data_IF_309670229040
#
_entry.id   IF_309670229040
#
_cell.length_a   1.000
_cell.length_b   1.000
_cell.length_c   1.000
_cell.angle_alpha   90.00
_cell.angle_beta   90.00
_cell.angle_gamma   90.00
#
_symmetry.space_group_name_H-M   'P 1'
#
loop_
_entity.id
_entity.type
_entity.pdbx_description
1 polymer ?
#
# COMPACT_ATOMS: atom_id res chain seq x y z
N UNK A 1 -14.28 2.36 -6.86
CA UNK A 1 -15.11 2.01 -6.22
C UNK A 1 -16.03 3.58 -5.73
N UNK A 2 -17.03 3.82 -6.00
CA UNK A 2 -18.06 4.86 -5.84
C UNK A 2 -18.37 5.56 -4.17
N UNK A 3 -18.81 6.37 -4.27
CA UNK A 3 -18.94 7.10 -2.89
C UNK A 3 -19.74 6.20 -2.07
N UNK A 4 -20.85 6.51 -2.86
CA UNK A 4 -22.36 5.34 -2.18
C UNK A 4 -21.81 3.77 -1.58
N UNK A 5 -21.40 3.12 -2.43
CA UNK A 5 -20.69 1.59 -2.28
C UNK A 5 -19.36 1.85 -1.25
N UNK A 6 -18.83 2.56 -1.07
CA UNK A 6 -17.50 2.96 0.26
C UNK A 6 -18.80 3.28 1.31
N UNK A 7 -19.34 3.99 1.49
CA UNK A 7 -20.34 4.58 2.45
C UNK A 7 -21.11 3.45 3.11
N UNK A 8 -21.67 2.47 1.87
CA UNK A 8 -22.46 1.33 2.49
C UNK A 8 -21.39 0.45 2.93
N UNK A 9 -20.39 0.10 2.41
CA UNK A 9 -19.21 -1.27 2.94
C UNK A 9 -18.90 -0.91 4.06
N UNK A 10 -18.76 0.51 4.47
CA UNK A 10 -17.87 0.99 5.56
C UNK A 10 -18.83 0.95 6.79
N UNK A 11 -20.05 1.22 6.60
CA UNK A 11 -21.15 1.16 7.49
C UNK A 11 -21.76 -0.34 7.88
N UNK A 12 -21.77 -1.10 7.04
CA UNK A 12 -22.45 -2.48 6.93
C UNK A 12 -21.13 -3.44 7.68
N UNK A 13 -19.78 -3.15 7.24
CA UNK A 13 -19.27 -3.96 8.01
C UNK A 13 -18.25 -3.15 9.15
N UNK A 14 -18.94 -2.08 9.74
CA UNK A 14 -18.68 -1.68 11.40
C UNK A 14 -19.52 -2.27 12.12
N UNK A 15 -20.77 -2.44 11.54
CA UNK A 15 -21.97 -2.94 12.35
C UNK A 15 -21.89 -4.32 12.81
N UNK A 16 -20.81 -5.11 11.91
CA UNK A 16 -20.75 -6.40 12.67
C UNK A 16 -19.83 -6.87 13.86
N UNK A 17 -19.79 -6.09 14.84
CA UNK A 17 -19.22 -5.57 15.88
C UNK A 17 -18.12 -6.36 16.28
N UNK A 18 -17.31 -6.33 15.39
CA UNK A 18 -15.69 -7.18 15.40
C UNK A 18 -14.85 -6.30 16.49
N UNK A 19 -14.28 -6.69 17.62
CA UNK A 19 -13.37 -6.07 18.67
C UNK A 19 -12.63 -5.13 17.55
N UNK A 20 -11.89 -5.75 16.91
CA UNK A 20 -10.95 -4.86 16.06
C UNK A 20 -11.39 -4.83 14.70
N UNK A 21 -11.68 -3.43 14.13
CA UNK A 21 -12.35 -3.88 12.39
C UNK A 21 -10.88 -3.39 11.39
N UNK A 22 -10.49 -4.18 10.89
CA UNK A 22 -9.61 -4.15 9.67
C UNK A 22 -9.84 -3.81 8.47
N UNK A 23 -9.52 -3.23 7.63
CA UNK A 23 -9.39 -2.86 6.17
C UNK A 23 -8.28 -2.81 5.76
N UNK A 24 -8.61 -4.02 4.17
CA UNK A 24 -7.31 -3.96 3.74
C UNK A 24 -7.84 -3.75 2.40
N UNK A 25 -6.96 -2.80 2.21
CA UNK A 25 -7.14 -2.50 0.35
C UNK A 25 -6.02 -2.79 -0.23
N UNK A 26 -7.04 -3.41 -1.20
CA UNK A 26 -5.96 -4.49 -2.52
C UNK A 26 -6.73 -4.69 -3.48
N UNK A 27 -6.26 -5.23 -4.48
CA UNK A 27 -7.13 -5.08 -5.81
C UNK A 27 -6.39 -4.16 -6.98
N UNK A 28 -6.32 -4.47 -7.90
CA UNK A 28 -5.56 -3.34 -9.14
C UNK A 28 -4.74 -2.69 -8.18
N UNK A 29 -4.30 -1.39 -8.57
CA UNK A 29 -3.77 0.02 -7.94
C UNK A 29 -4.63 0.74 -7.10
N UNK A 30 -4.40 0.53 -5.69
CA UNK A 30 -5.51 1.10 -4.70
C UNK A 30 -5.27 3.00 -4.91
N UNK A 31 -3.73 2.92 -4.72
CA UNK A 31 -3.32 4.79 -4.78
C UNK A 31 -3.48 5.60 -6.41
N UNK A 32 -4.38 4.82 -7.01
CA UNK A 32 -5.07 5.10 -8.14
C UNK A 32 -6.70 5.82 -7.90
N UNK A 33 -6.97 5.68 -6.58
CA UNK A 33 -8.33 6.22 -6.23
C UNK A 33 -8.10 7.36 -5.70
N UNK A 34 -6.57 8.17 -5.30
CA UNK A 34 -5.85 9.14 -4.73
C UNK A 34 -6.35 9.15 -3.34
N UNK A 35 -5.43 10.08 -2.48
CA UNK A 35 -5.61 10.10 -0.79
C UNK A 35 -6.93 10.97 -0.69
N UNK A 36 -7.52 11.78 -1.27
CA UNK A 36 -9.07 12.13 -0.97
C UNK A 36 -10.03 10.82 -0.73
N UNK A 37 -9.93 10.01 -1.74
CA UNK A 37 -10.91 8.55 -1.61
C UNK A 37 -10.21 8.24 -0.08
N UNK A 38 -9.40 7.98 0.08
CA UNK A 38 -8.85 7.09 1.77
C UNK A 38 -9.31 8.41 2.86
N UNK A 39 -9.26 9.58 2.34
CA UNK A 39 -9.35 10.52 3.94
C UNK A 39 -10.59 10.49 4.29
N UNK A 40 -11.53 10.19 2.75
CA UNK A 40 -13.12 9.82 2.98
C UNK A 40 -13.61 8.85 3.28
N UNK A 41 -12.82 7.56 3.34
CA UNK A 41 -12.98 6.10 4.29
C UNK A 41 -12.56 5.96 5.78
N UNK A 42 -11.29 7.20 5.77
CA UNK A 42 -11.49 7.18 7.31
C UNK A 42 -11.98 8.11 8.46
N UNK A 43 -12.73 9.04 7.21
CA UNK A 43 -14.01 9.60 8.06
C UNK A 43 -14.61 8.99 8.07
N UNK A 44 -15.20 7.95 7.46
CA UNK A 44 -16.69 7.08 7.35
C UNK A 44 -16.20 6.26 8.61
N UNK A 45 -15.01 5.56 8.58
CA UNK A 45 -14.95 4.63 9.85
C UNK A 45 -14.69 5.02 11.10
N UNK A 46 -14.61 6.35 11.27
CA UNK A 46 -14.56 6.99 12.35
C UNK A 46 -16.21 7.39 12.78
N UNK A 47 -16.96 7.98 12.14
CA UNK A 47 -18.42 8.25 12.07
C UNK A 47 -19.18 6.63 12.55
N UNK A 48 -18.44 5.66 11.77
CA UNK A 48 -19.13 3.95 12.20
C UNK A 48 -18.67 3.77 13.13
N UNK A 49 -17.65 4.44 13.53
CA UNK A 49 -17.29 3.21 15.00
C UNK A 49 -17.54 3.59 16.14
N UNK A 50 -17.22 2.71 16.99
CA UNK A 50 -17.99 2.85 18.47
C UNK A 50 -16.94 3.40 18.98
N UNK A 51 -17.18 3.59 20.26
CA UNK A 51 -16.54 3.89 21.24
C UNK A 51 -15.24 2.75 21.77
N UNK A 52 -14.36 3.19 21.79
CA UNK A 52 -12.81 1.78 22.18
C UNK A 52 -12.90 0.85 21.36
N UNK A 53 -13.62 1.04 20.09
CA UNK A 53 -13.17 0.59 18.52
C UNK A 53 -11.87 0.10 18.47
N UNK A 54 -11.05 -0.76 17.91
CA UNK A 54 -9.96 0.01 17.67
C UNK A 54 -10.12 -0.59 15.49
N UNK A 55 -9.26 -0.18 14.86
CA UNK A 55 -9.47 0.34 13.67
C UNK A 55 -8.26 0.39 12.97
N UNK A 56 -7.64 -1.03 11.88
CA UNK A 56 -6.36 -0.76 11.52
C UNK A 56 -7.13 -1.14 10.21
N UNK A 57 -5.64 -0.25 9.12
CA UNK A 57 -5.83 -0.05 7.74
C UNK A 57 -4.83 -0.03 7.11
N UNK A 58 -4.62 -1.50 6.12
CA UNK A 58 -3.72 -1.94 5.44
C UNK A 58 -3.78 -1.39 3.99
N UNK A 59 -2.81 -0.97 3.44
CA UNK A 59 -2.64 -0.86 1.98
C UNK A 59 -1.72 -1.42 0.62
N UNK A 60 -2.10 -2.32 0.23
CA UNK A 60 -1.36 -2.65 -0.96
C UNK A 60 -0.64 -2.13 -2.40
N UNK A 61 0.21 -1.84 -2.93
CA UNK A 61 0.44 -1.26 -3.65
C UNK A 61 1.78 -1.17 -4.49
N UNK A 62 1.18 -1.12 -5.71
CA UNK A 62 3.23 -0.96 -6.38
C UNK A 62 4.12 0.02 -6.08
N UNK A 63 3.49 0.88 -5.32
CA UNK A 63 4.78 2.02 -4.55
C UNK A 63 5.01 3.10 -5.78
N UNK A 64 4.34 2.95 -7.25
CA UNK A 64 4.31 4.09 -8.78
C UNK A 64 4.26 5.23 -8.44
N UNK A 65 3.35 5.57 -7.42
CA UNK A 65 2.38 6.65 -6.96
C UNK A 65 3.03 7.54 -5.62
N UNK A 66 3.40 6.82 -4.84
CA UNK A 66 4.12 7.13 -3.82
C UNK A 66 4.65 8.28 -3.95
N UNK A 67 4.15 9.58 -3.15
CA UNK A 67 5.04 11.10 -3.05
C UNK A 67 5.02 11.20 -1.57
N UNK A 68 5.43 12.83 -1.36
CA UNK A 68 4.95 13.06 -0.08
C UNK A 68 3.32 13.36 0.58
N UNK A 69 2.47 13.40 -0.49
CA UNK A 69 1.60 13.45 0.01
C UNK A 69 0.49 12.25 0.38
N UNK A 70 0.80 11.31 -0.02
CA UNK A 70 0.60 10.04 0.33
C UNK A 70 1.33 9.57 1.79
N UNK A 71 2.82 9.89 1.70
CA UNK A 71 3.41 9.58 2.77
C UNK A 71 3.10 10.33 4.38
N UNK A 72 2.52 11.49 4.28
CA UNK A 72 1.81 12.28 4.83
C UNK A 72 1.02 11.77 5.64
N UNK A 73 -0.41 11.74 4.51
CA UNK A 73 -1.43 10.68 5.00
C UNK A 73 -1.17 9.54 5.62
N UNK A 74 -0.58 8.21 4.99
CA UNK A 74 -0.28 7.27 5.44
C UNK A 74 -0.10 7.04 7.21
N UNK A 75 1.14 8.09 7.15
CA UNK A 75 1.62 8.36 8.91
C UNK A 75 0.75 8.68 9.41
N UNK A 76 -0.28 9.85 9.23
CA UNK A 76 -0.93 10.31 9.96
C UNK A 76 -2.58 9.85 10.44
N UNK A 77 -2.80 8.64 9.40
CA UNK A 77 -3.44 7.40 9.77
C UNK A 77 -3.09 6.29 10.08
N UNK A 78 -1.89 6.46 10.69
CA UNK A 78 -1.18 4.54 10.94
C UNK A 78 -1.57 3.19 10.15
N UNK A 79 -1.42 3.54 8.66
CA UNK A 79 -1.86 2.58 7.55
C UNK A 79 -0.04 1.47 7.70
N UNK A 80 -0.82 0.50 7.79
CA UNK A 80 0.37 -0.48 7.38
C UNK A 80 0.56 -0.31 6.06
N UNK A 81 1.62 -0.22 5.42
CA UNK A 81 1.69 0.07 3.72
C UNK A 81 2.80 -1.10 3.56
N UNK A 82 2.27 -1.75 2.48
CA UNK A 82 2.97 -2.80 1.68
C UNK A 82 3.09 -2.46 0.06
N UNK A 83 4.61 -2.64 0.12
CA UNK A 83 5.18 -2.23 -1.02
C UNK A 83 5.20 -3.45 -2.13
N UNK A 84 5.10 -3.53 -3.07
CA UNK A 84 5.40 -4.79 -3.94
C UNK A 84 6.61 -4.34 -5.02
N UNK A 85 8.01 -4.78 -4.32
CA UNK A 85 9.13 -4.59 -5.23
C UNK A 85 9.78 -6.14 -5.06
N UNK A 86 10.38 -6.66 -6.19
CA UNK A 86 10.45 -7.98 -6.80
C UNK A 86 12.41 -8.03 -6.73
N UNK A 87 12.74 -7.04 -5.99
CA UNK A 87 14.73 -7.17 -5.97
C UNK A 87 15.35 -6.00 -6.78
N UNK A 88 16.66 -5.98 -7.14
CA UNK A 88 16.77 -5.19 -8.20
C UNK A 88 16.73 -4.85 -9.29
N UNK A 89 16.95 -4.26 -9.50
CA UNK A 89 16.33 -2.75 -10.97
C UNK A 89 15.95 -4.17 -12.26
N UNK A 90 16.98 -5.05 -12.29
CA UNK A 90 17.20 -5.83 -13.14
C UNK A 90 16.26 -7.40 -12.77
N UNK A 91 15.42 -7.53 -11.70
CA UNK A 91 14.52 -8.24 -11.48
C UNK A 91 13.15 -7.93 -11.48
N UNK A 92 13.41 -6.49 -10.83
CA UNK A 92 12.21 -6.17 -10.92
C UNK A 92 11.23 -5.48 -12.54
N UNK A 93 12.06 -4.97 -13.14
CA UNK A 93 11.97 -4.37 -14.25
C UNK A 93 11.35 -5.46 -15.34
N UNK A 94 12.26 -6.29 -14.93
CA UNK A 94 11.64 -8.00 -16.14
C UNK A 94 10.10 -7.94 -15.90
N UNK A 95 9.64 -7.75 -15.35
CA UNK A 95 7.43 -8.30 -14.86
C UNK A 95 7.36 -6.51 -14.34
N UNK A 96 7.63 -6.19 -13.61
CA UNK A 96 6.96 -4.73 -13.11
C UNK A 96 6.98 -3.54 -13.97
N UNK A 97 6.37 -3.44 -15.34
CA UNK A 97 6.64 -2.49 -16.47
C UNK A 97 5.09 -1.68 -16.07
N UNK A 98 4.79 -0.57 -16.95
CA UNK A 98 4.49 0.14 -16.83
C UNK A 98 3.46 0.18 -18.31
N UNK A 99 2.49 0.85 -18.81
CA UNK A 99 1.23 0.54 -20.25
C UNK A 99 2.66 0.86 -21.37
N UNK A 100 3.38 1.68 -20.59
CA UNK A 100 4.37 2.06 -22.49
C UNK A 100 5.48 0.78 -21.74
N UNK A 101 5.80 -0.10 -21.08
CA UNK A 101 6.40 -1.06 -21.43
C UNK A 101 8.23 -0.53 -20.80
N UNK A 102 7.76 0.51 -20.12
CA UNK A 102 9.26 1.07 -19.45
C UNK A 102 9.13 0.07 -17.91
N UNK A 103 10.13 -0.10 -17.61
CA UNK A 103 10.37 -0.76 -16.16
C UNK A 103 10.13 0.44 -14.87
N UNK A 104 9.84 -0.19 -13.75
CA UNK A 104 8.99 0.69 -12.97
C UNK A 104 9.90 1.26 -11.34
N UNK A 105 10.68 0.31 -11.34
CA UNK A 105 11.87 0.49 -10.60
C UNK A 105 12.21 1.69 -9.67
N UNK A 106 12.62 2.72 -10.86
CA UNK A 106 13.14 3.89 -9.86
C UNK A 106 12.26 4.94 -9.85
N UNK A 107 11.02 4.52 -10.33
CA UNK A 107 9.73 5.14 -9.56
C UNK A 107 9.28 4.44 -7.86
N UNK A 108 9.74 3.22 -8.17
CA UNK A 108 9.02 2.73 -7.01
C UNK A 108 9.95 2.90 -5.55
N UNK A 109 11.13 2.84 -6.17
CA UNK A 109 12.60 3.54 -4.97
C UNK A 109 12.51 4.90 -4.84
N UNK A 110 12.04 5.73 -5.04
CA UNK A 110 11.58 7.07 -5.16
C UNK A 110 10.66 7.30 -4.00
N UNK A 111 9.27 6.40 -4.11
CA UNK A 111 8.16 5.89 -3.02
C UNK A 111 8.88 5.34 -1.82
N UNK A 112 9.73 4.41 -1.59
CA UNK A 112 10.28 4.23 -1.01
C UNK A 112 11.22 5.29 -0.07
N UNK A 113 12.16 6.21 -0.86
CA UNK A 113 12.74 7.14 -0.27
C UNK A 113 11.89 7.99 0.27
N UNK A 114 11.04 8.75 -0.37
CA UNK A 114 9.87 9.49 0.49
C UNK A 114 9.13 8.95 1.85
N UNK A 115 9.18 7.19 1.63
CA UNK A 115 7.99 6.53 3.20
C UNK A 115 9.43 7.09 4.18
N UNK A 116 10.51 6.73 3.90
CA UNK A 116 11.85 6.52 5.20
C UNK A 116 11.71 8.21 5.74
N UNK A 117 11.93 9.12 4.48
CA UNK A 117 12.18 10.44 4.76
C UNK A 117 10.58 11.32 5.61
N UNK A 118 9.30 10.51 5.39
CA UNK A 118 8.33 11.32 6.16
C UNK A 118 7.84 9.42 7.63
N UNK A 119 8.40 8.57 7.22
CA UNK A 119 8.54 8.16 9.03
C UNK A 119 7.40 6.97 8.30
N UNK A 120 7.37 6.47 7.50
CA UNK A 120 5.87 5.76 7.16
C UNK A 120 7.20 4.75 7.40
N UNK A 121 6.10 3.86 8.23
CA UNK A 121 6.55 2.12 8.25
C UNK A 121 5.49 1.04 6.82
N UNK A 122 6.51 0.44 6.33
CA UNK A 122 6.42 -0.37 5.09
C UNK A 122 7.00 -1.40 5.11
N UNK A 123 5.85 -2.57 4.91
CA UNK A 123 6.65 -3.63 4.30
C UNK A 123 7.49 -4.02 2.73
N UNK A 124 8.33 -4.53 2.34
CA UNK A 124 8.45 -4.86 1.16
C UNK A 124 7.64 -6.37 0.94
N UNK A 125 7.22 -6.43 0.08
CA UNK A 125 6.61 -7.85 -0.54
C UNK A 125 6.90 -8.27 -2.16
N UNK A 126 7.77 -9.37 -2.12
CA UNK A 126 8.63 -9.48 -3.58
C UNK A 126 7.55 -10.79 -3.69
N UNK A 127 7.62 -10.76 -4.83
CA UNK A 127 7.21 -11.95 -5.70
C UNK A 127 8.22 -12.80 -6.20
N UNK A 128 8.33 -14.38 -5.85
CA UNK A 128 9.43 -15.26 -6.03
C UNK A 128 8.72 -15.90 -7.53
N UNK A 129 10.08 -15.34 -8.41
CA UNK A 129 9.42 -15.84 -9.99
C UNK A 129 10.86 -16.71 -10.46
N UNK A 130 11.15 -17.13 -11.91
CA UNK A 130 11.90 -17.94 -12.49
C UNK A 130 13.33 -17.27 -12.41
N UNK A 131 13.02 -15.85 -12.12
CA UNK A 131 14.42 -15.01 -12.61
C UNK A 131 14.90 -15.12 -11.17
N UNK A 132 14.42 -14.31 -9.99
CA UNK A 132 14.91 -13.93 -8.77
C UNK A 132 14.96 -14.97 -7.99
N UNK A 133 14.23 -16.31 -7.88
CA UNK A 133 14.63 -17.67 -7.49
C UNK A 133 15.85 -18.03 -7.72
N UNK A 134 16.90 -17.55 -8.60
CA UNK A 134 17.86 -18.26 -9.03
C UNK A 134 19.31 -17.74 -8.21
N UNK A 135 18.86 -16.59 -7.64
CA UNK A 135 20.20 -15.65 -7.16
C UNK A 135 19.26 -15.00 -5.82
N UNK A 136 19.50 -16.37 -4.69
CA UNK A 136 18.49 -15.47 -3.45
C UNK A 136 19.45 -14.71 -2.55
N UNK A 137 20.87 -15.33 -2.45
CA UNK A 137 21.87 -14.37 -1.88
C UNK A 137 21.99 -12.59 -2.42
N UNK A 138 21.60 -12.41 -3.57
CA UNK A 138 21.43 -11.04 -4.21
C UNK A 138 19.84 -10.50 -3.53
N UNK A 139 19.11 -11.66 -4.07
CA UNK A 139 17.60 -11.02 -3.34
C UNK A 139 17.36 -10.49 -1.99
N UNK A 140 18.40 -11.26 -1.45
CA UNK A 140 18.40 -11.53 0.49
C UNK A 140 19.10 -9.95 0.88
N UNK A 141 20.87 -10.17 -0.10
CA UNK A 141 21.05 -8.58 0.11
C UNK A 141 20.27 -7.29 0.19
N UNK A 142 19.51 -7.28 -1.31
CA UNK A 142 19.03 -6.08 -1.61
C UNK A 142 17.25 -5.65 -0.47
N UNK A 143 17.50 -7.01 0.06
CA UNK A 143 16.22 -6.44 1.49
C UNK A 143 16.33 -6.13 1.84
N UNK A 144 17.85 -6.25 2.34
CA UNK A 144 18.48 -5.68 3.98
C UNK A 144 19.04 -4.42 4.21
N UNK A 145 18.98 -4.08 2.92
CA UNK A 145 19.44 -2.52 2.47
C UNK A 145 18.54 -1.49 2.79
#
# INVERSE_FOLDING_TARGET
MSEEVLDKLVRDYMRLGFGVAGFAWQGGEPTLMGVDFFKRAVELQKRCGSPGRQISNTIQTNGVLLDEKWCRFLRDNKFLLGISIDGPKEFHDRYRLDHSGAGTFERVMRGIADCKKYGVEFSALILLNNINVEQPDKLFDFAVE
#
